data_IF_757759885280
#
_entry.id   IF_757759885280
#
_cell.length_a   1.000
_cell.length_b   1.000
_cell.length_c   1.000
_cell.angle_alpha   90.00
_cell.angle_beta   90.00
_cell.angle_gamma   90.00
#
_symmetry.space_group_name_H-M   'P 1'
#
loop_
_entity.id
_entity.type
_entity.pdbx_description
1 polymer ?
#
# COMPACT_ATOMS: atom_id res chain seq x y z
N UNK A 1 -10.73 31.87 1.47
CA UNK A 1 -9.76 31.33 0.67
C UNK A 1 -8.64 29.75 0.96
N UNK A 2 -9.51 29.27 1.78
CA UNK A 2 -9.15 28.45 2.47
C UNK A 2 -9.50 26.83 2.20
N UNK A 3 -10.52 27.02 1.16
CA UNK A 3 -11.41 26.04 1.02
C UNK A 3 -11.06 24.95 -0.18
N UNK A 4 -10.25 25.60 -0.75
CA UNK A 4 -10.13 24.89 -2.36
C UNK A 4 -9.02 23.91 -2.64
N UNK A 5 -8.28 23.76 -1.26
CA UNK A 5 -6.92 22.74 -1.20
C UNK A 5 -7.21 21.53 -0.43
N UNK A 6 -8.56 21.39 0.28
CA UNK A 6 -9.40 19.79 0.71
C UNK A 6 -10.38 19.49 -0.67
N UNK A 7 -9.97 19.89 -1.76
CA UNK A 7 -10.23 19.60 -3.46
C UNK A 7 -9.39 18.54 -4.39
N UNK A 8 -7.82 19.58 -4.01
CA UNK A 8 -6.85 19.01 -4.61
C UNK A 8 -6.47 17.51 -4.08
N UNK A 9 -6.05 17.38 -3.11
CA UNK A 9 -6.03 15.65 -2.75
C UNK A 9 -7.19 14.75 -3.22
N UNK A 10 -8.45 15.28 -2.53
CA UNK A 10 -9.62 14.39 -3.29
C UNK A 10 -9.65 13.92 -4.57
N UNK A 11 -9.38 15.31 -5.37
CA UNK A 11 -9.23 15.16 -6.63
C UNK A 11 -8.16 14.52 -7.58
N UNK A 12 -7.19 14.57 -6.94
CA UNK A 12 -5.97 13.39 -7.26
C UNK A 12 -6.63 11.83 -6.70
N UNK A 13 -7.13 11.81 -5.51
CA UNK A 13 -7.54 10.42 -5.06
C UNK A 13 -8.15 9.97 -6.23
N UNK A 14 -9.62 11.05 -6.39
CA UNK A 14 -10.56 10.85 -7.00
C UNK A 14 -10.56 10.29 -8.83
N UNK A 15 -8.90 10.97 -9.36
CA UNK A 15 -8.72 10.73 -10.74
C UNK A 15 -8.23 9.64 -10.83
N UNK A 16 -7.39 8.80 -9.79
CA UNK A 16 -7.44 7.54 -9.78
C UNK A 16 -8.38 6.71 -9.70
N UNK A 17 -9.64 7.08 -8.56
CA UNK A 17 -11.05 6.22 -8.89
C UNK A 17 -11.93 6.80 -10.25
N UNK A 18 -11.68 7.39 -11.40
CA UNK A 18 -12.54 7.71 -12.46
C UNK A 18 -11.90 6.29 -13.37
N UNK A 19 -11.18 5.20 -13.03
CA UNK A 19 -11.17 4.22 -13.91
C UNK A 19 -12.30 3.35 -13.37
N UNK A 20 -13.03 3.62 -12.17
CA UNK A 20 -13.78 2.29 -11.44
C UNK A 20 -15.21 2.23 -12.35
N UNK A 21 -15.88 0.89 -12.98
CA UNK A 21 -16.96 0.56 -13.51
C UNK A 21 -17.64 1.15 -12.67
N UNK A 22 -18.74 1.76 -13.24
CA UNK A 22 -19.72 2.68 -12.93
C UNK A 22 -21.30 1.40 -12.12
N UNK A 23 -20.81 0.13 -11.98
CA UNK A 23 -21.88 -0.65 -11.68
C UNK A 23 -21.77 -0.63 -10.14
N UNK A 24 -21.13 -0.39 -9.24
CA UNK A 24 -20.95 -0.78 -7.85
C UNK A 24 -21.89 0.60 -7.01
N UNK A 25 -22.05 1.25 -7.52
CA UNK A 25 -22.78 2.50 -6.98
C UNK A 25 -24.30 2.03 -6.50
N UNK A 26 -24.63 1.27 -8.25
CA UNK A 26 -26.19 0.76 -8.07
C UNK A 26 -26.53 -0.36 -7.35
N UNK A 27 -25.67 -1.20 -6.33
CA UNK A 27 -25.51 -2.55 -5.82
C UNK A 27 -25.74 -1.78 -3.93
N UNK A 28 -25.17 -0.80 -3.71
CA UNK A 28 -25.22 -0.25 -2.42
C UNK A 28 -26.56 -0.01 -2.50
N UNK A 29 -27.20 0.85 -3.14
CA UNK A 29 -28.90 1.53 -2.91
C UNK A 29 -29.61 0.80 -2.88
N UNK A 30 -29.62 -0.75 -3.15
CA UNK A 30 -30.96 -1.88 -3.18
C UNK A 30 -31.18 -2.62 -1.73
N UNK A 31 -30.11 -2.93 -0.60
CA UNK A 31 -29.62 -4.18 0.78
C UNK A 31 -30.14 -3.50 1.64
N UNK A 32 -30.89 -2.51 2.11
CA UNK A 32 -31.53 -2.00 3.11
C UNK A 32 -33.21 -2.44 3.13
N UNK A 33 -33.07 -3.38 3.13
CA UNK A 33 -34.07 -3.72 3.95
C UNK A 33 -34.43 -5.66 4.89
N UNK A 34 -34.16 -5.23 5.84
CA UNK A 34 -34.59 -6.78 6.73
C UNK A 34 -33.59 -7.35 7.66
N UNK A 35 -33.40 -7.63 8.55
CA UNK A 35 -33.78 -8.24 10.05
C UNK A 35 -32.26 -8.33 10.62
N UNK A 36 -32.21 -7.26 12.05
CA UNK A 36 -32.44 -8.06 13.27
C UNK A 36 -31.48 -9.04 13.91
N UNK A 37 -30.44 -7.79 14.89
CA UNK A 37 -29.44 -8.75 15.92
C UNK A 37 -28.97 -8.02 16.53
N UNK A 38 -29.20 -7.74 17.70
CA UNK A 38 -28.37 -6.66 18.82
C UNK A 38 -27.02 -6.83 18.86
N UNK A 39 -26.20 -6.37 18.30
CA UNK A 39 -24.73 -6.06 18.72
C UNK A 39 -24.17 -4.52 18.47
N UNK A 40 -24.07 -3.92 19.53
CA UNK A 40 -23.80 -2.55 19.78
C UNK A 40 -21.93 -2.27 18.62
N UNK A 41 -22.27 -1.88 17.83
CA UNK A 41 -21.28 -1.27 16.83
C UNK A 41 -21.81 0.01 16.23
N UNK A 42 -20.87 0.76 16.30
CA UNK A 42 -20.85 2.16 16.17
C UNK A 42 -21.10 2.33 14.99
N UNK A 43 -22.37 2.96 14.60
CA UNK A 43 -23.08 3.05 13.42
C UNK A 43 -22.33 3.76 12.00
N UNK A 44 -21.05 4.31 12.26
CA UNK A 44 -20.64 4.67 11.41
C UNK A 44 -19.43 4.10 10.29
N UNK A 45 -19.27 2.36 10.90
CA UNK A 45 -17.72 2.00 10.90
C UNK A 45 -18.62 0.62 10.21
N UNK A 46 -19.37 -0.04 9.58
CA UNK A 46 -19.70 -0.96 9.43
C UNK A 46 -18.56 -1.98 8.51
N UNK A 47 -18.27 -2.86 9.66
CA UNK A 47 -16.66 -3.99 9.46
C UNK A 47 -17.23 -4.79 8.33
N UNK A 48 -18.70 -5.09 7.92
CA UNK A 48 -19.09 -5.74 7.13
C UNK A 48 -18.58 -5.10 5.23
N UNK A 49 -18.98 -3.85 5.17
CA UNK A 49 -18.45 -2.86 4.33
C UNK A 49 -16.66 -3.28 4.06
N UNK A 50 -15.56 -3.63 4.68
CA UNK A 50 -14.93 -3.53 4.88
C UNK A 50 -14.54 -5.35 4.47
N UNK A 51 -15.62 -5.99 4.70
CA UNK A 51 -15.46 -7.47 4.10
C UNK A 51 -15.75 -7.55 2.85
N UNK A 52 -16.27 -6.94 2.24
CA UNK A 52 -16.48 -6.16 0.76
C UNK A 52 -15.21 -6.08 0.39
N UNK A 53 -14.25 -5.58 0.88
CA UNK A 53 -12.91 -5.94 -0.29
C UNK A 53 -12.24 -7.28 0.08
N UNK A 54 -12.64 -7.67 0.68
CA UNK A 54 -11.56 -9.18 1.16
C UNK A 54 -11.95 -10.11 -0.41
N UNK A 55 -11.14 -10.50 -1.01
CA UNK A 55 -10.80 -12.06 -1.59
C UNK A 55 -10.96 -13.18 -1.11
N UNK A 56 -11.80 -13.62 -2.17
CA UNK A 56 -11.89 -15.26 -1.03
C UNK A 56 -10.45 -16.32 -1.14
N UNK A 57 -10.46 -16.86 -0.07
CA UNK A 57 -8.64 -17.07 -0.54
C UNK A 57 -7.77 -16.20 0.22
N UNK A 58 -7.82 -15.21 0.35
CA UNK A 58 -6.98 -13.90 1.29
C UNK A 58 -6.93 -14.33 2.71
N UNK A 59 -8.02 -14.33 3.18
CA UNK A 59 -8.31 -14.54 4.69
C UNK A 59 -8.45 -16.02 5.39
N UNK A 60 -8.01 -15.87 6.51
CA UNK A 60 -7.90 -17.53 6.88
C UNK A 60 -8.92 -17.65 7.89
N UNK A 61 -9.94 -18.48 8.38
CA UNK A 61 -10.57 -18.75 9.30
C UNK A 61 -9.91 -19.87 10.29
N UNK A 62 -8.75 -19.29 11.19
CA UNK A 62 -8.05 -19.74 12.94
C UNK A 62 -8.94 -19.72 13.60
N UNK A 63 -9.47 -20.62 14.42
CA UNK A 63 -10.11 -20.85 15.50
C UNK A 63 -8.77 -20.33 16.79
N UNK A 64 -9.41 -19.43 17.82
CA UNK A 64 -8.50 -19.03 18.82
C UNK A 64 -9.06 -19.59 20.59
N UNK A 65 -8.14 -19.69 20.98
CA UNK A 65 -9.12 -20.08 23.02
C UNK A 65 -8.44 -19.31 23.59
N UNK A 66 -7.72 -18.32 23.58
CA UNK A 66 -6.39 -17.42 23.99
C UNK A 66 -6.67 -15.91 23.19
N UNK A 67 -6.50 -14.93 24.20
CA UNK A 67 -5.97 -13.29 23.38
C UNK A 67 -4.93 -13.36 23.49
N UNK A 68 -3.87 -14.02 23.87
CA UNK A 68 -2.54 -14.34 22.68
C UNK A 68 -2.23 -14.82 21.36
N UNK A 69 -3.54 -15.86 20.97
CA UNK A 69 -3.79 -16.46 20.30
C UNK A 69 -4.41 -15.63 19.50
N UNK A 70 -5.43 -15.12 19.87
CA UNK A 70 -6.11 -13.96 19.07
C UNK A 70 -5.30 -12.76 18.32
N UNK A 71 -4.40 -12.41 18.87
CA UNK A 71 -3.93 -11.26 18.92
C UNK A 71 -2.74 -12.07 17.58
N UNK A 72 -1.97 -13.75 17.46
CA UNK A 72 -1.28 -14.06 16.49
C UNK A 72 -2.03 -14.21 15.11
N UNK A 73 -3.40 -14.68 15.54
CA UNK A 73 -3.83 -14.60 14.12
C UNK A 73 -4.73 -13.74 13.13
N UNK A 74 -4.58 -12.84 14.27
CA UNK A 74 -5.13 -11.72 13.73
C UNK A 74 -4.83 -10.98 12.28
N UNK A 75 -3.34 -11.55 11.96
CA UNK A 75 -3.08 -11.06 10.46
C UNK A 75 -3.82 -11.90 9.14
N UNK A 76 -3.96 -13.42 9.92
CA UNK A 76 -4.32 -14.23 9.56
C UNK A 76 -5.92 -14.10 8.94
N UNK A 77 -6.54 -13.97 9.82
CA UNK A 77 -8.05 -13.17 9.48
C UNK A 77 -8.51 -12.17 9.46
N UNK A 78 -7.96 -11.14 9.25
CA UNK A 78 -8.20 -9.69 8.93
C UNK A 78 -6.76 -9.28 8.09
N UNK A 79 -6.30 -9.58 7.04
CA UNK A 79 -5.48 -9.27 6.49
C UNK A 79 -5.56 -7.91 5.65
N UNK A 80 -6.86 -7.35 5.75
CA UNK A 80 -6.95 -5.70 4.85
C UNK A 80 -6.89 -4.99 6.48
N UNK A 81 -7.47 -5.61 7.43
CA UNK A 81 -7.24 -4.48 8.53
C UNK A 81 -5.77 -4.60 8.97
N UNK A 82 -5.07 -5.66 8.62
CA UNK A 82 -3.85 -5.35 9.45
C UNK A 82 -2.62 -4.70 7.94
N UNK A 83 -3.14 -4.66 7.19
CA UNK A 83 -2.78 -3.72 6.06
C UNK A 83 -2.75 -2.58 6.63
N UNK A 84 -3.91 -2.29 7.02
CA UNK A 84 -4.51 -0.77 6.94
C UNK A 84 -3.53 -0.05 8.09
N UNK A 85 -3.47 -0.76 9.08
CA UNK A 85 -3.01 -0.87 10.50
C UNK A 85 -1.47 -0.52 10.64
N UNK A 86 -0.43 -1.24 9.90
CA UNK A 86 0.65 -1.60 9.53
C UNK A 86 0.81 -0.34 8.68
N UNK A 87 0.78 -0.17 7.47
CA UNK A 87 0.91 0.77 6.60
C UNK A 87 0.79 2.21 7.06
N UNK A 88 -0.23 2.63 8.05
CA UNK A 88 -0.51 3.64 8.66
C UNK A 88 0.57 3.66 9.88
N UNK A 89 1.03 2.69 10.69
CA UNK A 89 2.13 3.15 11.85
C UNK A 89 3.41 3.37 11.18
N UNK A 90 3.91 2.06 10.35
CA UNK A 90 5.15 2.43 9.55
C UNK A 90 5.09 3.52 8.92
N UNK A 91 4.50 3.81 8.15
CA UNK A 91 4.58 6.06 7.41
C UNK A 91 4.78 7.14 8.53
N UNK A 92 4.22 7.10 9.23
CA UNK A 92 4.02 7.53 10.61
C UNK A 92 5.29 7.04 11.31
N UNK A 93 5.72 6.18 11.88
CA UNK A 93 6.89 5.81 12.51
C UNK A 93 8.26 6.33 11.62
N UNK A 94 8.49 5.55 10.71
CA UNK A 94 8.83 6.62 9.39
C UNK A 94 9.35 8.11 9.46
N UNK A 95 8.26 8.80 9.38
CA UNK A 95 8.69 10.04 9.55
C UNK A 95 9.18 10.84 10.85
N UNK A 96 8.35 10.13 11.75
CA UNK A 96 8.79 10.08 13.48
C UNK A 96 10.77 10.12 13.19
N UNK A 97 10.90 8.90 12.94
CA UNK A 97 12.28 8.38 13.19
C UNK A 97 13.09 9.72 11.97
N UNK A 98 12.70 9.96 10.63
CA UNK A 98 13.97 10.69 10.16
C UNK A 98 13.88 12.60 10.94
N UNK A 99 12.62 12.54 11.91
CA UNK A 99 12.40 14.05 12.30
C UNK A 99 13.34 13.78 13.44
N UNK A 100 13.38 12.81 14.04
CA UNK A 100 14.29 12.86 15.66
C UNK A 100 16.00 12.94 14.86
N UNK A 101 16.19 11.87 13.69
CA UNK A 101 17.98 11.82 12.79
C UNK A 101 17.93 13.17 12.18
N UNK A 102 17.12 14.21 11.97
CA UNK A 102 17.32 15.07 11.44
C UNK A 102 17.72 16.63 12.76
N UNK A 103 17.24 16.27 13.97
CA UNK A 103 17.57 17.13 14.77
C UNK A 103 18.98 16.99 15.91
N UNK A 104 19.28 15.51 15.53
CA UNK A 104 20.58 15.62 16.11
C UNK A 104 21.59 16.40 15.58
N UNK A 105 21.82 16.98 14.59
CA UNK A 105 22.12 18.11 14.33
C UNK A 105 21.65 19.49 13.75
N UNK A 106 20.46 19.84 14.40
CA UNK A 106 19.70 21.07 14.25
C UNK A 106 19.06 21.07 15.25
N UNK A 107 18.75 22.51 15.71
CA UNK A 107 17.43 22.59 16.40
C UNK A 107 16.09 23.14 16.35
N UNK A 108 15.68 21.86 15.26
CA UNK A 108 14.26 22.42 14.79
C UNK A 108 13.34 22.06 15.45
N UNK A 109 12.35 22.64 15.51
CA UNK A 109 10.77 22.02 16.49
C UNK A 109 10.24 20.81 15.57
N UNK A 110 9.79 20.27 16.67
CA UNK A 110 8.55 18.89 15.80
C UNK A 110 7.50 19.23 14.62
N UNK A 111 7.65 18.72 13.29
CA UNK A 111 6.50 18.93 13.11
C UNK A 111 5.36 17.93 12.95
N UNK A 112 4.71 18.02 13.24
CA UNK A 112 3.25 17.29 13.74
C UNK A 112 2.36 17.30 12.58
N UNK A 113 2.24 18.19 11.80
CA UNK A 113 1.15 18.89 10.16
C UNK A 113 1.95 17.44 9.18
N UNK A 114 3.65 17.12 9.58
CA UNK A 114 4.23 16.38 8.48
C UNK A 114 3.80 14.91 8.62
N UNK A 115 3.62 14.75 10.05
CA UNK A 115 3.51 12.74 10.43
C UNK A 115 2.09 12.73 10.44
N UNK A 116 0.98 13.59 10.06
CA UNK A 116 -0.38 13.28 9.86
C UNK A 116 -0.07 13.41 8.64
N UNK A 117 0.39 14.01 7.53
CA UNK A 117 0.46 13.59 6.13
C UNK A 117 0.70 12.66 6.00
N UNK A 118 1.98 11.95 6.32
CA UNK A 118 2.65 10.49 6.37
C UNK A 118 1.82 9.44 6.76
N UNK A 119 1.20 9.72 7.82
CA UNK A 119 0.10 8.69 8.15
C UNK A 119 -1.33 8.77 7.44
N UNK A 120 -1.80 9.65 6.74
CA UNK A 120 -2.44 9.83 5.68
C UNK A 120 -2.39 9.09 4.38
N UNK A 121 -1.30 9.41 3.90
CA UNK A 121 -0.84 8.53 2.31
C UNK A 121 -0.25 7.24 3.52
N UNK A 122 -0.09 6.80 4.33
CA UNK A 122 0.00 5.34 4.35
C UNK A 122 -0.99 4.55 4.42
N UNK A 123 -2.41 5.51 5.39
CA UNK A 123 -3.68 5.13 5.51
C UNK A 123 -4.31 4.87 3.77
N UNK A 124 -4.19 5.87 3.14
CA UNK A 124 -5.19 6.01 2.07
C UNK A 124 -4.33 5.33 1.09
N UNK A 125 -3.22 5.74 0.69
CA UNK A 125 -2.59 5.02 -0.59
C UNK A 125 -1.89 3.68 -0.65
N UNK A 126 -0.67 3.51 0.88
CA UNK A 126 -0.58 1.96 0.83
C UNK A 126 -1.56 1.01 1.72
N UNK A 127 -2.41 1.83 2.25
CA UNK A 127 -3.40 0.94 2.75
C UNK A 127 -4.68 0.54 2.27
N UNK A 128 -5.58 1.29 0.96
CA UNK A 128 -6.38 1.35 0.54
C UNK A 128 -6.00 0.84 -1.00
N UNK A 129 -5.28 1.89 -1.62
CA UNK A 129 -4.74 1.92 -3.09
C UNK A 129 -4.29 0.74 -3.24
N UNK A 130 -3.04 0.12 -2.62
CA UNK A 130 -1.97 -0.58 -2.66
C UNK A 130 -2.61 -1.99 -2.67
N UNK A 131 -4.14 -2.33 -1.45
CA UNK A 131 -4.73 -3.43 -1.19
C UNK A 131 -5.73 -3.57 -2.63
N UNK A 132 -6.17 -2.36 -3.20
CA UNK A 132 -6.84 -2.93 -4.56
C UNK A 132 -6.42 -3.13 -5.56
N UNK A 133 -4.75 -2.61 -5.95
CA UNK A 133 -3.87 -3.23 -6.49
C UNK A 133 -3.38 -4.79 -6.06
N UNK A 134 -3.33 -4.78 -5.57
CA UNK A 134 -2.12 -6.03 -5.16
C UNK A 134 -3.06 -7.18 -4.74
N UNK A 135 -4.18 -7.01 -4.42
CA UNK A 135 -5.13 -8.20 -3.79
C UNK A 135 -6.90 -8.46 -5.25
N UNK A 136 -6.85 -7.12 -5.08
CA UNK A 136 -8.16 -7.35 -6.47
C UNK A 136 -7.67 -7.16 -7.42
N UNK A 137 -7.06 -6.50 -7.72
CA UNK A 137 -6.43 -6.27 -9.51
C UNK A 137 -5.70 -7.14 -9.73
N UNK A 138 -4.64 -7.68 -9.27
CA UNK A 138 -4.32 -9.00 -9.30
C UNK A 138 -4.69 -9.99 -9.65
N UNK A 139 -5.37 -10.76 -8.50
CA UNK A 139 -6.00 -11.59 -8.18
C UNK A 139 -7.25 -11.54 -9.60
N UNK A 140 -8.12 -10.38 -10.15
CA UNK A 140 -8.56 -10.70 -11.67
C UNK A 140 -7.52 -11.07 -12.78
N UNK A 141 -6.36 -10.42 -12.18
CA UNK A 141 -5.45 -10.61 -13.76
C UNK A 141 -5.10 -11.64 -13.75
N UNK A 142 -4.52 -12.41 -12.88
CA UNK A 142 -3.80 -13.74 -12.31
C UNK A 142 -4.95 -14.73 -11.87
N UNK A 143 -5.40 -15.25 -12.04
CA UNK A 143 -7.09 -16.52 -11.34
C UNK A 143 -6.18 -17.56 -10.79
N UNK A 144 -5.07 -17.81 -11.20
CA UNK A 144 -3.89 -18.71 -10.38
C UNK A 144 -3.26 -18.17 -8.99
N UNK A 145 -3.17 -17.29 -8.92
CA UNK A 145 -2.18 -16.72 -8.45
C UNK A 145 -2.52 -16.44 -6.84
N UNK A 146 -3.88 -16.87 -6.97
CA UNK A 146 -4.51 -16.84 -4.98
C UNK A 146 -4.04 -18.63 -5.08
N UNK A 147 -4.29 -19.34 -5.50
CA UNK A 147 -4.00 -20.49 -5.47
C UNK A 147 -3.01 -20.95 -5.20
N UNK A 148 -1.55 -20.43 -6.40
CA UNK A 148 0.21 -20.58 -6.30
C UNK A 148 0.50 -19.89 -5.10
N UNK A 149 -0.23 -18.72 -4.05
CA UNK A 149 0.78 -18.29 -3.06
C UNK A 149 0.34 -19.01 -1.80
N UNK A 150 -0.96 -19.53 -1.89
CA UNK A 150 -1.57 -20.56 -1.02
C UNK A 150 -0.26 -21.92 -0.97
N UNK A 151 -0.28 -22.24 -1.95
CA UNK A 151 0.69 -23.91 -2.16
C UNK A 151 1.89 -24.02 -1.10
N UNK A 152 2.71 -25.10 -0.97
CA UNK A 152 3.78 -25.50 -0.48
C UNK A 152 4.75 -25.26 -1.39
N UNK A 153 6.32 -24.57 -1.15
CA UNK A 153 7.50 -24.29 -1.72
C UNK A 153 7.76 -25.50 -2.93
N UNK A 154 7.26 -26.81 -2.21
CA UNK A 154 7.84 -28.12 -3.18
C UNK A 154 6.96 -27.93 -3.91
N UNK A 155 5.20 -27.58 -4.46
CA UNK A 155 4.25 -27.97 -5.16
C UNK A 155 4.58 -26.69 -6.46
N UNK A 156 4.86 -25.54 -5.70
CA UNK A 156 5.33 -24.25 -6.22
C UNK A 156 5.89 -24.48 -7.94
N UNK A 157 6.99 -24.97 -7.49
CA UNK A 157 8.44 -25.32 -8.93
C UNK A 157 7.70 -26.80 -9.67
N UNK A 158 6.52 -27.07 -9.72
CA UNK A 158 5.42 -27.51 -10.73
C UNK A 158 4.57 -27.33 -11.55
N UNK A 159 4.13 -25.91 -10.74
CA UNK A 159 2.82 -25.27 -10.59
C UNK A 159 3.10 -23.85 -12.24
N UNK A 160 3.31 -24.16 -13.12
CA UNK A 160 3.81 -23.65 -14.52
C UNK A 160 2.45 -22.76 -14.36
N UNK A 161 1.56 -22.67 -14.11
CA UNK A 161 0.61 -21.68 -14.42
C UNK A 161 0.59 -20.63 -13.87
N UNK A 162 0.47 -20.69 -12.29
CA UNK A 162 1.28 -19.72 -11.28
C UNK A 162 2.52 -19.48 -11.53
N UNK A 163 3.73 -20.13 -11.77
CA UNK A 163 4.80 -19.85 -11.95
C UNK A 163 4.70 -18.42 -13.09
N UNK A 164 3.27 -18.25 -14.52
CA UNK A 164 3.30 -17.46 -15.18
C UNK A 164 2.45 -16.40 -14.99
N UNK A 165 1.65 -16.68 -13.66
CA UNK A 165 0.79 -15.77 -12.83
C UNK A 165 1.43 -14.88 -12.47
N UNK A 166 2.78 -15.59 -11.50
CA UNK A 166 3.43 -14.54 -11.08
C UNK A 166 4.48 -13.66 -11.64
N UNK A 167 5.01 -14.10 -12.59
CA UNK A 167 5.43 -13.75 -13.69
C UNK A 167 5.02 -12.14 -14.30
N UNK A 168 3.72 -12.15 -14.62
CA UNK A 168 3.06 -11.14 -14.94
C UNK A 168 2.56 -9.89 -13.72
N UNK A 169 2.54 -10.19 -12.82
CA UNK A 169 2.27 -9.64 -11.31
C UNK A 169 3.52 -8.82 -11.10
N UNK A 170 4.66 -9.81 -11.30
CA UNK A 170 6.00 -8.91 -11.22
C UNK A 170 6.12 -7.90 -12.28
N UNK A 171 5.83 -8.42 -13.36
CA UNK A 171 6.45 -7.29 -14.32
C UNK A 171 5.25 -6.25 -14.41
N UNK A 172 4.03 -6.52 -13.96
CA UNK A 172 3.04 -5.33 -13.83
C UNK A 172 3.46 -4.36 -12.99
N UNK A 173 3.79 -5.06 -11.38
CA UNK A 173 4.47 -4.26 -10.73
C UNK A 173 5.69 -3.44 -10.93
N UNK A 174 6.47 -3.97 -11.32
CA UNK A 174 8.07 -2.97 -12.03
C UNK A 174 7.83 -2.21 -13.31
N UNK A 175 6.56 -2.64 -13.87
CA UNK A 175 6.75 -1.65 -15.34
C UNK A 175 5.54 -0.94 -15.42
N UNK A 176 4.56 -0.92 -14.68
CA UNK A 176 3.29 -0.22 -14.62
C UNK A 176 3.16 0.52 -13.23
N UNK A 177 2.79 -0.37 -12.71
CA UNK A 177 2.91 0.21 -11.17
C UNK A 177 3.94 1.02 -10.38
N UNK A 178 4.85 0.77 -10.61
CA UNK A 178 6.11 1.56 -9.52
C UNK A 178 6.89 2.66 -10.90
N UNK A 179 6.98 2.14 -12.20
CA UNK A 179 7.58 2.91 -12.92
C UNK A 179 6.57 4.02 -13.45
N UNK A 180 4.97 3.84 -13.60
CA UNK A 180 4.24 4.87 -14.32
C UNK A 180 3.24 5.17 -13.13
N UNK A 181 2.78 4.93 -11.71
CA UNK A 181 2.07 5.18 -11.14
C UNK A 181 2.57 5.89 -9.78
N UNK A 182 3.68 4.90 -8.99
CA UNK A 182 3.99 5.30 -7.63
C UNK A 182 5.21 6.24 -7.89
N UNK A 183 6.19 6.23 -8.86
CA UNK A 183 7.11 7.57 -8.99
C UNK A 183 6.63 8.65 -9.38
N UNK A 184 5.32 8.91 -10.26
CA UNK A 184 5.07 10.10 -10.85
C UNK A 184 4.65 10.86 -9.28
N UNK A 185 3.67 10.30 -8.21
CA UNK A 185 3.08 10.33 -7.14
C UNK A 185 3.68 11.02 -6.25
N UNK A 186 4.84 9.86 -6.14
CA UNK A 186 5.92 10.02 -5.00
C UNK A 186 6.66 11.66 -5.38
N UNK A 187 6.63 12.03 -6.59
CA UNK A 187 7.93 12.73 -6.99
C UNK A 187 6.67 13.96 -6.78
N UNK A 188 5.69 13.66 -7.23
CA UNK A 188 4.56 15.16 -7.14
C UNK A 188 4.56 15.57 -5.32
N UNK A 189 4.19 14.13 -4.56
CA UNK A 189 4.12 14.86 -3.05
C UNK A 189 4.96 15.10 -2.21
N UNK A 190 6.37 14.67 -2.50
CA UNK A 190 7.74 15.28 -2.44
C UNK A 190 7.73 16.54 -2.50
N UNK A 191 7.72 17.32 -3.34
CA UNK A 191 6.98 18.83 -3.73
C UNK A 191 6.25 19.24 -2.65
N UNK A 192 5.15 19.14 -2.87
CA UNK A 192 4.09 19.51 -1.79
C UNK A 192 4.51 19.57 -0.22
N UNK A 193 5.31 18.46 0.14
CA UNK A 193 5.91 18.48 1.39
C UNK A 193 6.88 19.16 1.71
N UNK A 194 7.88 19.38 0.73
CA UNK A 194 9.07 20.25 1.11
C UNK A 194 8.67 21.60 1.12
N UNK A 195 7.47 22.26 1.04
CA UNK A 195 6.81 23.44 0.94
C UNK A 195 6.91 24.06 -0.18
N UNK A 196 7.83 23.60 -1.04
CA UNK A 196 7.86 24.41 -2.47
C UNK A 196 5.87 24.11 -3.10
N UNK A 197 5.88 25.02 -4.13
CA UNK A 197 4.74 25.25 -5.05
C UNK A 197 4.91 24.25 -6.24
N UNK A 198 5.30 22.96 -5.95
CA UNK A 198 5.57 22.13 -7.29
C UNK A 198 4.71 21.96 -7.71
N UNK A 199 4.13 22.27 -9.15
CA UNK A 199 3.23 22.11 -9.91
C UNK A 199 3.86 20.07 -10.41
N UNK A 200 2.35 19.65 -10.84
CA UNK A 200 2.53 18.25 -11.16
C UNK A 200 3.48 18.17 -12.32
N UNK A 201 3.41 19.15 -13.00
CA UNK A 201 4.13 18.90 -14.00
C UNK A 201 5.90 18.95 -13.60
N UNK A 202 6.01 19.97 -12.85
CA UNK A 202 7.73 20.26 -12.25
C UNK A 202 8.19 18.35 -11.39
N UNK A 203 7.05 17.94 -10.96
CA UNK A 203 7.14 16.59 -10.11
C UNK A 203 7.49 15.43 -11.31
N UNK A 204 6.87 15.52 -12.21
CA UNK A 204 7.14 14.67 -13.40
C UNK A 204 8.44 15.02 -14.46
N UNK A 205 8.86 16.01 -14.95
CA UNK A 205 9.71 16.50 -15.22
C UNK A 205 11.00 16.36 -14.21
N UNK A 206 11.45 16.27 -13.15
CA UNK A 206 11.60 16.14 -11.85
C UNK A 206 12.50 14.55 -11.92
N UNK A 207 11.26 13.43 -12.23
CA UNK A 207 11.30 12.16 -12.44
C UNK A 207 11.68 11.61 -14.04
N UNK A 208 11.20 11.94 -15.09
CA UNK A 208 12.00 12.14 -15.99
C UNK A 208 13.24 12.25 -16.44
N UNK A 209 13.97 12.98 -15.79
CA UNK A 209 15.49 13.22 -15.66
C UNK A 209 16.33 12.18 -14.73
N UNK A 210 15.66 11.42 -13.67
CA UNK A 210 16.27 10.47 -12.98
C UNK A 210 15.80 9.18 -13.60
N UNK A 211 14.88 8.94 -14.80
CA UNK A 211 13.88 7.82 -14.55
C UNK A 211 15.06 6.64 -14.87
N UNK A 212 16.10 6.79 -15.62
CA UNK A 212 16.67 5.25 -15.51
C UNK A 212 17.36 4.83 -14.44
N UNK A 213 18.44 5.67 -13.32
CA UNK A 213 18.47 5.64 -12.02
C UNK A 213 17.45 5.14 -11.09
N UNK A 214 16.42 5.95 -11.40
CA UNK A 214 15.80 5.53 -9.95
C UNK A 214 14.98 4.37 -10.51
N UNK A 215 14.58 3.77 -11.59
CA UNK A 215 13.79 2.70 -12.20
C UNK A 215 15.25 1.67 -12.23
N UNK A 216 16.35 1.91 -12.02
CA UNK A 216 17.40 0.06 -12.03
C UNK A 216 17.16 0.04 -10.88
N UNK A 217 17.43 1.18 -9.88
CA UNK A 217 17.27 0.42 -8.50
C UNK A 217 16.39 0.28 -7.99
N UNK A 218 14.65 0.77 -8.03
CA UNK A 218 13.93 0.26 -7.61
C UNK A 218 14.05 -1.33 -8.25
N UNK A 219 14.50 -1.73 -9.41
CA UNK A 219 14.14 -3.03 -9.93
C UNK A 219 14.61 -4.19 -9.53
N UNK A 220 16.26 -3.61 -8.95
CA UNK A 220 17.64 -4.61 -8.58
C UNK A 220 17.36 -5.21 -7.22
N UNK A 221 16.06 -4.43 -6.61
CA UNK A 221 15.47 -4.44 -5.65
C UNK A 221 13.72 -5.12 -5.26
N UNK A 222 13.08 -4.84 -5.98
CA UNK A 222 11.78 -5.07 -6.21
C UNK A 222 11.52 -6.06 -6.74
N UNK A 223 12.25 -6.50 -8.60
CA UNK A 223 12.22 -7.53 -9.23
C UNK A 223 12.48 -9.07 -7.51
N UNK A 224 13.93 -9.02 -7.17
CA UNK A 224 13.83 -10.04 -6.26
C UNK A 224 12.61 -9.87 -4.83
N UNK A 225 12.58 -9.05 -4.77
CA UNK A 225 11.28 -8.65 -3.51
C UNK A 225 10.15 -9.25 -3.76
N UNK A 226 9.60 -9.03 -4.89
CA UNK A 226 8.46 -9.11 -5.72
C UNK A 226 8.09 -10.62 -5.83
N UNK A 227 9.61 -11.30 -6.07
CA UNK A 227 9.41 -13.16 -6.07
C UNK A 227 9.10 -13.60 -4.90
N UNK A 228 9.54 -13.02 -3.86
CA UNK A 228 8.97 -13.56 -2.57
C UNK A 228 7.82 -12.87 -2.07
N UNK A 229 7.56 -11.76 -2.44
CA UNK A 229 5.98 -11.13 -2.10
C UNK A 229 4.55 -11.78 -2.46
N UNK A 230 4.87 -12.13 -3.62
CA UNK A 230 4.09 -12.99 -4.84
C UNK A 230 4.03 -14.38 -3.73
N UNK A 231 5.21 -14.85 -4.15
CA UNK A 231 5.17 -16.18 -3.44
C UNK A 231 4.39 -16.79 -2.34
N UNK A 232 4.76 -16.03 -1.02
CA UNK A 232 3.88 -15.90 0.26
C UNK A 232 2.42 -16.28 0.12
N UNK A 233 1.77 -17.37 0.90
CA UNK A 233 0.65 -16.86 1.47
C UNK A 233 -0.10 -15.86 1.23
N UNK A 234 -1.16 -15.65 0.66
CA UNK A 234 -1.60 -14.37 0.51
C UNK A 234 -2.52 -13.75 1.24
N UNK A 235 -2.09 -14.30 2.69
CA UNK A 235 -2.57 -13.01 3.81
C UNK A 235 -1.46 -12.45 4.46
N UNK A 236 -0.21 -12.99 4.08
CA UNK A 236 1.18 -12.82 4.52
C UNK A 236 2.01 -11.71 3.45
N UNK A 237 1.34 -11.77 2.10
CA UNK A 237 1.68 -11.11 0.85
C UNK A 237 1.89 -9.44 1.27
N UNK A 238 1.08 -9.02 1.94
CA UNK A 238 1.04 -7.57 2.32
C UNK A 238 2.10 -6.65 3.22
N UNK A 239 2.27 -7.86 4.37
CA UNK A 239 3.37 -8.12 5.66
C UNK A 239 4.53 -7.75 5.13
N UNK A 240 5.17 -8.86 3.77
CA UNK A 240 6.31 -8.77 3.50
C UNK A 240 6.72 -7.84 2.63
N UNK A 241 5.80 -7.31 1.98
CA UNK A 241 5.63 -5.76 0.99
C UNK A 241 5.98 -4.72 1.76
N UNK A 242 5.42 -4.64 3.17
CA UNK A 242 5.95 -3.81 4.26
C UNK A 242 7.25 -3.69 4.58
N UNK A 243 7.35 -4.98 5.14
CA UNK A 243 8.98 -5.48 5.33
C UNK A 243 10.13 -4.54 4.54
N UNK A 244 10.28 -4.73 3.10
CA UNK A 244 11.10 -4.74 2.27
C UNK A 244 10.74 -3.37 1.70
N UNK A 245 9.46 -2.96 1.74
CA UNK A 245 9.37 -1.06 1.57
C UNK A 245 10.05 -0.57 2.67
N UNK A 246 10.19 -1.13 3.90
CA UNK A 246 10.64 -0.53 4.79
C UNK A 246 12.29 -0.50 5.29
N UNK A 247 12.30 -1.65 4.51
CA UNK A 247 14.51 -1.60 4.52
C UNK A 247 14.66 -0.85 3.30
N UNK A 248 13.55 -0.49 2.46
CA UNK A 248 14.10 0.30 0.90
C UNK A 248 14.29 1.80 1.65
N UNK A 249 13.24 1.86 2.12
CA UNK A 249 13.00 3.40 2.79
C UNK A 249 13.88 3.52 3.78
N UNK A 250 14.52 2.99 4.59
CA UNK A 250 15.97 3.29 5.12
C UNK A 250 17.27 3.37 4.23
N UNK A 251 16.98 2.51 3.53
CA UNK A 251 18.59 2.37 2.32
C UNK A 251 18.50 3.62 1.65
N UNK A 252 17.39 3.94 0.93
CA UNK A 252 17.37 5.11 0.31
C UNK A 252 17.66 6.40 1.06
N UNK A 253 16.91 6.75 2.85
CA UNK A 253 17.41 7.51 3.38
C UNK A 253 18.60 7.31 3.87
N UNK A 254 20.12 6.18 3.67
CA UNK A 254 21.14 6.34 3.54
C UNK A 254 21.91 6.73 2.47
N UNK A 255 21.82 6.09 1.16
CA UNK A 255 22.20 6.56 -0.15
C UNK A 255 21.76 7.76 -0.19
N UNK A 256 20.91 8.45 0.04
CA UNK A 256 20.82 10.01 -0.52
C UNK A 256 21.08 10.83 0.60
N UNK A 257 20.98 10.53 2.16
CA UNK A 257 21.74 11.58 2.59
C UNK A 257 23.25 11.76 2.98
N UNK A 258 23.93 10.97 2.13
CA UNK A 258 25.24 11.03 1.95
C UNK A 258 25.55 12.12 0.95
N UNK A 259 24.85 12.12 -0.50
CA UNK A 259 24.72 13.30 -1.52
C UNK A 259 24.68 14.46 -1.15
N UNK A 260 23.87 14.87 -0.01
CA UNK A 260 23.64 16.08 0.30
C UNK A 260 24.56 16.11 0.95
N UNK A 261 26.09 15.94 1.98
CA UNK A 261 26.94 16.36 2.16
C UNK A 261 28.27 16.00 1.60
N UNK A 262 28.35 16.04 -0.19
CA UNK A 262 28.92 15.99 -0.62
C UNK A 262 28.98 17.13 -1.09
#
# INVERSE_FOLDING_TARGET
MRLRWRLSLAFILLQSLQWFPRGLAARVLTDTEDDGGAQGRLPWLNVSDLDALEVPGVAVDVPYRSALQELFTFPERRPFMTNLLVATVKTSFADVVVQVSLKVGASKVFDLRRTVVFALFGFLYIGVVEWLIYVRFFSWMCPHAVAFANEPWDLKLDDSFGQMDLAKQILFDNLVHYTCIYYPVFYTLKGLIQGGRVSVVEGLQQYARHFTEDNLLVWAIWLPGDVIVFSVPMWLRMLVNHGISFMWTMMLSYLRGDLENK
#
